data_IF_690074145540
#
_entry.id   IF_690074145540
#
_cell.length_a   1.000
_cell.length_b   1.000
_cell.length_c   1.000
_cell.angle_alpha   90.00
_cell.angle_beta   90.00
_cell.angle_gamma   90.00
#
_symmetry.space_group_name_H-M   'P 1'
#
loop_
_entity.id
_entity.type
_entity.pdbx_description
1 polymer ?
#
# COMPACT_ATOMS: atom_id res chain seq x y z
N UNK A 1 13.01 12.95 -28.07
CA UNK A 1 13.72 11.62 -28.15
C UNK A 1 12.87 10.60 -28.07
N UNK A 2 13.58 9.52 -28.66
CA UNK A 2 12.62 7.99 -28.51
C UNK A 2 12.35 7.63 -26.68
N UNK A 3 11.30 6.96 -26.47
CA UNK A 3 11.61 6.38 -24.99
C UNK A 3 12.47 5.20 -24.69
N UNK A 4 13.83 5.59 -23.92
CA UNK A 4 14.49 5.04 -23.64
C UNK A 4 13.75 2.97 -23.37
N UNK A 5 14.60 2.51 -23.32
CA UNK A 5 13.58 0.74 -23.28
C UNK A 5 13.59 0.42 -21.81
N UNK A 6 13.17 0.05 -21.32
CA UNK A 6 12.93 -0.46 -20.05
C UNK A 6 14.20 -1.30 -19.71
N UNK A 7 14.62 -1.37 -18.29
CA UNK A 7 15.99 -1.86 -17.94
C UNK A 7 16.11 -2.39 -16.61
N UNK A 8 16.43 -3.63 -16.35
CA UNK A 8 16.32 -4.49 -15.34
C UNK A 8 17.78 -4.34 -14.63
N UNK A 9 17.70 -4.51 -13.46
CA UNK A 9 19.40 -4.15 -12.70
C UNK A 9 19.31 -5.41 -11.39
N UNK A 10 19.36 -6.61 -11.85
CA UNK A 10 19.26 -7.74 -10.45
C UNK A 10 20.82 -7.35 -9.71
N UNK A 11 20.22 -7.53 -8.23
CA UNK A 11 21.63 -7.54 -7.04
C UNK A 11 21.19 -8.30 -6.11
N UNK A 12 22.53 -8.53 -5.38
CA UNK A 12 22.05 -9.94 -4.48
C UNK A 12 20.78 -9.17 -2.99
N UNK A 13 21.05 -7.84 -2.94
CA UNK A 13 20.04 -7.15 -2.04
C UNK A 13 19.04 -6.52 -2.39
N UNK A 14 19.01 -6.18 -3.88
CA UNK A 14 17.72 -5.67 -4.75
C UNK A 14 17.70 -5.73 -5.98
N UNK A 15 16.72 -5.10 -6.20
CA UNK A 15 16.01 -4.94 -8.25
C UNK A 15 15.85 -3.69 -8.38
N UNK A 16 16.20 -3.49 -9.53
CA UNK A 16 16.12 -2.04 -9.91
C UNK A 16 15.55 -2.14 -11.20
N UNK A 17 14.05 -1.54 -11.65
CA UNK A 17 13.45 -1.30 -12.73
C UNK A 17 13.56 -0.16 -13.29
N UNK A 18 14.10 0.18 -14.29
CA UNK A 18 14.19 1.41 -14.95
C UNK A 18 13.56 1.95 -16.36
N UNK A 19 12.60 2.73 -16.42
CA UNK A 19 12.42 2.86 -18.00
C UNK A 19 12.63 4.20 -18.58
N UNK A 20 13.54 4.99 -18.15
CA UNK A 20 14.28 6.65 -18.30
C UNK A 20 13.18 7.81 -17.69
N UNK A 21 12.05 7.51 -17.41
CA UNK A 21 11.15 8.17 -16.68
C UNK A 21 10.79 8.12 -15.00
N UNK A 22 10.62 7.29 -14.58
CA UNK A 22 10.83 6.05 -13.32
C UNK A 22 11.46 4.81 -12.94
N UNK A 23 11.86 5.38 -11.82
CA UNK A 23 12.62 3.94 -11.35
C UNK A 23 11.62 3.23 -10.37
N UNK A 24 12.04 1.99 -10.08
CA UNK A 24 11.60 1.50 -9.49
C UNK A 24 12.50 0.45 -8.28
N UNK A 25 12.31 0.72 -7.02
CA UNK A 25 13.51 -0.18 -6.74
C UNK A 25 13.06 -1.13 -5.10
N UNK A 26 13.18 -2.79 -5.36
CA UNK A 26 12.25 -3.91 -5.16
C UNK A 26 13.68 -4.33 -3.99
N UNK A 27 13.01 -4.92 -2.79
CA UNK A 27 14.00 -5.55 -1.80
C UNK A 27 14.03 -7.54 -2.56
N UNK A 28 15.15 -7.81 -2.47
CA UNK A 28 15.42 -9.61 -2.72
C UNK A 28 16.32 -10.21 -1.82
N UNK A 29 15.11 -11.24 -1.52
CA UNK A 29 13.76 -11.38 -1.96
C UNK A 29 12.77 -10.86 -1.95
N UNK A 30 12.67 -10.77 -0.81
CA UNK A 30 11.29 -10.27 0.05
C UNK A 30 10.20 -9.35 -0.90
N UNK A 31 10.57 -8.71 -2.12
CA UNK A 31 10.03 -8.09 -3.04
C UNK A 31 9.27 -6.72 -2.25
N UNK A 32 9.99 -6.12 -1.29
CA UNK A 32 9.38 -5.02 -0.64
C UNK A 32 9.75 -3.39 -1.93
N UNK A 33 8.66 -2.42 -1.82
CA UNK A 33 8.98 -1.34 -2.73
C UNK A 33 9.63 -0.40 -1.77
N UNK A 34 11.40 -0.41 -2.10
CA UNK A 34 12.35 0.74 -1.37
C UNK A 34 12.60 1.92 -2.23
N UNK A 35 12.18 2.01 -3.26
CA UNK A 35 12.46 3.29 -3.83
C UNK A 35 11.74 3.56 -5.34
N UNK A 36 10.80 4.47 -4.93
CA UNK A 36 10.44 5.32 -6.27
C UNK A 36 10.86 6.23 -6.55
N UNK A 37 11.87 6.39 -7.59
CA UNK A 37 12.37 7.83 -8.24
C UNK A 37 11.41 8.45 -9.36
N UNK A 38 10.84 9.94 -9.20
CA UNK A 38 10.09 10.03 -10.35
C UNK A 38 10.62 12.11 -10.45
N UNK A 39 10.76 12.57 -11.64
CA UNK A 39 11.02 13.96 -11.39
C UNK A 39 12.16 14.54 -10.42
N UNK A 40 13.22 14.24 -11.01
CA UNK A 40 14.60 14.76 -9.97
C UNK A 40 14.28 14.39 -8.47
N UNK A 41 12.97 13.57 -8.02
CA UNK A 41 12.80 13.66 -6.21
C UNK A 41 13.54 12.25 -6.16
N UNK A 42 14.43 11.67 -5.23
CA UNK A 42 15.46 10.41 -5.32
C UNK A 42 14.60 9.32 -4.25
N UNK A 43 13.71 9.77 -3.84
CA UNK A 43 12.32 8.82 -3.68
C UNK A 43 11.25 9.43 -2.84
N UNK A 44 10.41 9.16 -3.51
CA UNK A 44 8.74 9.42 -3.63
C UNK A 44 8.33 8.50 -2.08
N UNK A 45 8.73 7.96 -1.42
CA UNK A 45 8.52 7.34 -0.13
C UNK A 45 9.11 8.08 0.31
N UNK A 46 8.68 8.02 1.85
CA UNK A 46 9.11 8.50 3.16
C UNK A 46 10.60 7.68 3.66
N UNK A 47 11.40 8.49 4.15
CA UNK A 47 12.85 7.87 3.96
C UNK A 47 13.14 8.21 5.58
N UNK A 48 12.47 8.63 6.19
CA UNK A 48 12.82 9.50 7.64
C UNK A 48 12.18 8.94 9.06
N UNK A 49 11.13 7.61 8.70
CA UNK A 49 10.35 7.47 9.88
C UNK A 49 10.98 6.18 10.72
N UNK A 50 12.11 6.52 11.14
CA UNK A 50 12.58 5.11 12.31
C UNK A 50 11.78 5.39 13.47
N UNK A 51 11.53 6.79 14.14
CA UNK A 51 11.14 6.71 15.92
C UNK A 51 10.14 8.21 15.65
N UNK A 52 9.55 8.61 14.67
CA UNK A 52 8.52 9.51 15.17
C UNK A 52 6.80 9.57 15.12
N UNK A 53 6.76 8.49 14.71
CA UNK A 53 4.77 8.19 14.44
C UNK A 53 4.35 7.13 15.03
N UNK A 54 4.70 7.11 16.61
CA UNK A 54 3.91 6.14 17.41
C UNK A 54 2.32 6.40 17.93
N UNK A 55 1.89 7.34 17.30
CA UNK A 55 0.26 7.57 17.17
C UNK A 55 -0.70 6.55 16.35
N UNK A 56 -0.08 5.89 15.62
CA UNK A 56 -0.47 4.67 14.41
C UNK A 56 -0.13 3.58 14.57
N UNK A 57 -1.31 2.59 15.49
CA UNK A 57 -0.84 1.24 15.81
C UNK A 57 -0.23 0.44 14.36
N UNK A 58 -0.80 0.76 13.43
CA UNK A 58 0.02 0.24 12.04
C UNK A 58 1.50 0.85 11.72
N UNK A 59 1.66 2.02 12.53
CA UNK A 59 3.46 2.74 12.40
C UNK A 59 4.22 1.98 13.16
N UNK A 60 3.97 1.03 14.37
CA UNK A 60 4.15 0.53 15.27
C UNK A 60 4.84 -1.02 14.86
N UNK A 61 3.59 -1.80 14.18
CA UNK A 61 4.06 -2.84 13.45
C UNK A 61 4.80 -2.90 12.04
N UNK A 62 5.01 -1.98 11.19
CA UNK A 62 5.12 -1.85 10.27
C UNK A 62 6.93 -0.93 10.05
N UNK A 63 7.04 -0.76 10.90
CA UNK A 63 7.78 0.67 11.28
C UNK A 63 9.18 1.09 10.97
N UNK A 64 9.79 0.05 9.81
CA UNK A 64 10.79 -0.08 8.81
C UNK A 64 10.65 -0.52 7.65
N UNK A 65 9.08 -0.44 7.19
CA UNK A 65 8.50 0.00 5.65
C UNK A 65 7.81 0.67 5.10
N UNK A 66 8.40 1.67 3.76
CA UNK A 66 7.13 2.54 3.57
C UNK A 66 6.39 2.62 2.63
N UNK A 67 7.00 1.37 1.85
CA UNK A 67 6.15 0.54 0.84
C UNK A 67 5.78 -0.96 0.66
N UNK A 68 4.83 -1.65 0.95
CA UNK A 68 4.45 -2.67 1.20
C UNK A 68 3.07 -3.73 0.69
N UNK A 69 3.47 -4.79 0.66
CA UNK A 69 2.23 -5.74 0.51
C UNK A 69 1.84 -6.13 1.81
N UNK A 70 1.04 -6.10 2.67
CA UNK A 70 -0.08 -6.97 4.07
C UNK A 70 -1.14 -7.60 3.82
N UNK A 71 -1.56 -8.02 4.86
CA UNK A 71 -2.56 -9.20 4.93
C UNK A 71 -2.71 -9.07 6.48
N UNK A 72 -4.43 -9.06 6.90
CA UNK A 72 -4.61 -9.50 7.93
C UNK A 72 -5.63 -10.56 7.96
N UNK A 73 -5.05 -11.91 8.62
CA UNK A 73 -5.20 -13.31 8.55
C UNK A 73 -5.52 -14.34 9.82
N UNK A 74 -6.14 -14.83 9.88
CA UNK A 74 -6.20 -15.87 11.41
C UNK A 74 -6.56 -17.49 11.17
N UNK A 75 -5.99 -17.89 12.03
CA UNK A 75 -6.56 -19.14 11.73
C UNK A 75 -8.36 -19.24 12.26
N UNK A 76 -9.64 -20.04 12.29
CA UNK A 76 -10.84 -20.25 12.19
C UNK A 76 -10.52 -19.84 13.83
N UNK A 77 -11.54 -18.87 14.31
CA UNK A 77 -11.84 -18.22 15.26
C UNK A 77 -10.47 -17.68 16.32
N UNK A 78 -9.64 -17.32 15.64
CA UNK A 78 -8.37 -17.03 15.92
C UNK A 78 -8.91 -15.70 16.38
N UNK A 79 -7.59 -14.59 16.63
CA UNK A 79 -7.38 -13.15 16.64
C UNK A 79 -6.53 -12.65 15.26
N UNK A 80 -7.14 -11.96 14.73
CA UNK A 80 -6.63 -11.56 13.59
C UNK A 80 -4.68 -11.15 13.52
N UNK A 81 -4.21 -11.64 13.04
CA UNK A 81 -2.38 -11.57 12.65
C UNK A 81 -2.24 -10.45 11.49
N UNK A 82 -1.20 -9.56 11.45
CA UNK A 82 -1.31 -8.70 10.44
C UNK A 82 0.42 -9.19 10.50
N UNK A 83 0.80 -9.20 8.80
CA UNK A 83 1.67 -10.03 8.33
C UNK A 83 1.84 -9.16 6.89
N UNK A 84 3.26 -8.51 6.69
CA UNK A 84 3.57 -8.16 5.72
C UNK A 84 4.53 -9.29 4.44
N UNK A 85 3.46 -9.38 3.68
CA UNK A 85 3.93 -10.42 2.38
C UNK A 85 5.42 -9.96 2.25
N UNK A 86 6.44 -10.95 2.71
CA UNK A 86 8.07 -10.98 2.09
C UNK A 86 7.94 -12.68 1.51
N UNK A 87 8.86 -12.63 0.25
CA UNK A 87 9.09 -13.15 -0.67
C UNK A 87 10.14 -13.91 -0.62
N UNK A 88 10.68 -15.41 -0.65
CA UNK A 88 11.48 -15.84 -0.68
C UNK A 88 12.32 -16.34 -1.41
N UNK A 89 11.58 -15.99 -2.74
CA UNK A 89 12.51 -16.55 -3.98
C UNK A 89 11.65 -15.17 -4.92
N UNK A 90 13.23 -14.96 -5.71
CA UNK A 90 13.26 -13.64 -6.90
C UNK A 90 12.75 -14.00 -8.51
N UNK A 91 12.28 -14.05 -9.54
CA UNK A 91 12.01 -14.43 -10.68
C UNK A 91 11.78 -13.52 -11.63
N UNK A 92 12.32 -13.47 -13.02
CA UNK A 92 12.18 -12.44 -14.02
C UNK A 92 10.83 -13.36 -14.84
N UNK A 93 9.82 -12.87 -14.90
CA UNK A 93 9.08 -13.33 -15.40
C UNK A 93 9.19 -12.92 -17.17
N UNK A 94 9.00 -11.81 -17.73
CA UNK A 94 9.10 -11.20 -18.87
C UNK A 94 10.34 -9.89 -18.57
N UNK A 95 11.25 -10.04 -19.73
CA UNK A 95 12.03 -9.00 -20.34
C UNK A 95 12.05 -8.59 -21.43
N UNK A 96 12.01 -7.58 -21.89
CA UNK A 96 12.41 -7.30 -22.97
C UNK A 96 12.55 -5.04 -23.50
N UNK A 97 12.47 -4.78 -24.42
CA UNK A 97 12.91 -3.18 -24.33
C UNK A 97 11.25 -2.68 -24.10
N UNK A 98 10.54 -2.76 -24.24
CA UNK A 98 8.99 -2.74 -23.88
C UNK A 98 8.51 -2.81 -22.33
N UNK A 99 8.75 -4.06 -22.06
CA UNK A 99 8.19 -4.22 -20.41
C UNK A 99 9.14 -5.26 -19.69
N UNK A 100 9.25 -4.97 -18.58
CA UNK A 100 9.93 -6.05 -17.47
C UNK A 100 8.78 -6.37 -16.50
N UNK A 101 8.46 -7.19 -16.19
CA UNK A 101 8.10 -7.89 -15.19
C UNK A 101 8.90 -8.97 -14.34
N UNK A 102 8.59 -8.99 -12.91
CA UNK A 102 9.36 -9.68 -11.95
C UNK A 102 8.52 -10.22 -11.12
N UNK A 103 8.67 -11.42 -10.43
CA UNK A 103 7.85 -11.61 -8.95
C UNK A 103 8.82 -12.45 -7.95
N UNK A 104 8.01 -12.39 -6.79
CA UNK A 104 8.78 -12.19 -5.41
C UNK A 104 7.48 -13.51 -4.78
N UNK A 105 8.07 -14.61 -4.62
CA UNK A 105 7.11 -15.59 -4.00
C UNK A 105 7.56 -15.84 -2.88
N UNK A 106 6.16 -16.60 -2.35
CA UNK A 106 6.63 -16.99 -0.56
C UNK A 106 5.75 -18.39 -0.82
N UNK A 107 6.05 -19.20 -0.26
CA UNK A 107 5.42 -20.65 -0.51
C UNK A 107 5.20 -21.00 1.27
N UNK A 108 4.29 -21.95 0.83
CA UNK A 108 3.50 -21.98 2.00
C UNK A 108 4.10 -23.48 2.33
N UNK A 109 4.20 -24.20 3.73
CA UNK A 109 4.57 -25.41 3.85
C UNK A 109 3.79 -25.79 5.22
N UNK A 110 3.61 -27.08 5.91
CA UNK A 110 3.30 -27.42 7.01
C UNK A 110 4.02 -27.36 8.49
N UNK A 111 5.07 -26.84 8.20
CA UNK A 111 5.82 -26.44 9.56
C UNK A 111 6.08 -24.61 9.64
N UNK A 112 5.26 -24.46 8.65
CA UNK A 112 5.70 -22.80 8.90
C UNK A 112 3.42 -22.44 9.42
N UNK A 113 2.63 -23.46 9.71
CA UNK A 113 1.69 -23.67 10.52
C UNK A 113 1.49 -22.65 12.23
N UNK A 114 0.46 -22.03 11.93
CA UNK A 114 0.29 -21.29 12.89
C UNK A 114 1.17 -19.82 13.06
N UNK A 115 2.04 -19.51 12.39
CA UNK A 115 3.06 -18.44 11.99
C UNK A 115 2.87 -18.05 10.44
N UNK A 116 2.83 -18.57 9.44
CA UNK A 116 2.25 -18.27 8.11
C UNK A 116 0.99 -18.20 7.38
N UNK A 117 0.20 -17.36 7.07
CA UNK A 117 -0.94 -17.96 6.33
C UNK A 117 -0.72 -18.98 5.28
N UNK A 118 -1.77 -20.37 5.19
CA UNK A 118 -1.25 -21.16 4.44
C UNK A 118 -1.50 -21.11 2.55
N UNK A 119 -1.18 -20.22 2.46
CA UNK A 119 -0.87 -19.48 0.86
C UNK A 119 0.28 -19.24 0.41
N UNK A 120 0.43 -20.01 -1.12
CA UNK A 120 1.28 -19.53 -1.36
C UNK A 120 0.96 -18.30 -2.22
N UNK A 121 1.93 -16.91 -2.42
CA UNK A 121 1.67 -16.13 -2.37
C UNK A 121 2.47 -15.64 -3.75
N UNK A 122 2.46 -15.33 -5.09
CA UNK A 122 3.25 -14.28 -5.84
C UNK A 122 3.04 -13.21 -5.84
N UNK A 123 3.99 -12.07 -5.74
CA UNK A 123 3.90 -10.60 -5.75
C UNK A 123 4.46 -10.64 -7.32
N UNK A 124 3.82 -9.18 -7.70
CA UNK A 124 4.46 -8.91 -9.14
C UNK A 124 4.21 -7.64 -9.44
N UNK A 125 5.50 -7.49 -10.28
CA UNK A 125 5.35 -5.86 -10.45
C UNK A 125 5.87 -5.79 -11.98
N UNK A 126 5.44 -4.60 -13.06
CA UNK A 126 5.41 -4.53 -14.28
C UNK A 126 5.67 -3.19 -14.71
N UNK A 127 6.53 -2.86 -15.25
CA UNK A 127 7.20 -1.98 -15.73
C UNK A 127 6.98 -1.78 -16.97
N UNK A 128 6.60 -0.70 -17.96
CA UNK A 128 6.29 -0.82 -18.98
C UNK A 128 7.27 1.05 -19.74
N UNK A 129 7.42 0.86 -20.69
CA UNK A 129 8.00 1.82 -21.65
C UNK A 129 7.28 2.75 -22.01
N UNK A 130 7.83 4.11 -21.65
CA UNK A 130 7.36 5.72 -22.04
C UNK A 130 5.83 5.63 -21.22
N UNK A 131 5.88 5.12 -19.98
CA UNK A 131 4.94 5.07 -18.66
C UNK A 131 6.05 5.67 -17.53
N UNK A 132 4.67 6.67 -16.88
CA UNK A 132 4.97 6.94 -15.77
C UNK A 132 4.43 6.52 -14.25
N UNK A 133 4.74 5.12 -14.48
CA UNK A 133 3.95 4.37 -13.03
C UNK A 133 4.07 2.93 -13.48
N UNK A 134 4.24 2.15 -12.87
CA UNK A 134 4.42 0.66 -12.76
C UNK A 134 2.98 -0.10 -12.17
N UNK A 135 2.72 -1.17 -12.67
CA UNK A 135 1.69 -2.26 -12.09
C UNK A 135 2.16 -3.11 -11.00
N UNK A 136 1.51 -3.52 -10.23
CA UNK A 136 1.77 -4.86 -8.76
C UNK A 136 0.13 -4.98 -8.89
N UNK A 137 0.52 -7.05 -8.45
CA UNK A 137 -0.62 -7.34 -8.15
C UNK A 137 -0.24 -8.83 -7.42
N UNK A 138 -1.28 -9.50 -7.00
CA UNK A 138 -1.07 -10.48 -6.08
C UNK A 138 -1.65 -12.13 -6.63
N UNK A 139 -0.85 -13.14 -6.52
CA UNK A 139 -1.27 -14.40 -6.89
C UNK A 139 -1.67 -14.79 -5.83
N UNK A 140 -2.83 -15.38 -5.19
CA UNK A 140 -3.41 -16.35 -3.91
C UNK A 140 -3.79 -17.63 -4.57
N UNK A 141 -2.72 -18.66 -4.14
CA UNK A 141 -3.39 -20.14 -4.30
C UNK A 141 -3.23 -20.67 -2.43
N UNK A 142 -4.43 -21.36 -2.69
CA UNK A 142 -4.75 -22.42 -1.08
C UNK A 142 -4.78 -23.65 -2.08
N UNK A 143 -3.82 -24.47 -1.44
CA UNK A 143 -3.71 -26.23 -2.25
C UNK A 143 -4.86 -26.81 -1.03
N UNK A 144 -5.31 -27.65 -1.77
CA UNK A 144 -6.31 -29.09 -1.25
C UNK A 144 -5.48 -29.42 -0.46
N UNK A 145 -6.09 -29.92 0.75
CA UNK A 145 -5.73 -30.56 2.38
C UNK A 145 -4.92 -29.26 2.86
N UNK A 146 -4.90 -28.11 2.86
CA UNK A 146 -4.29 -27.10 3.57
C UNK A 146 -5.15 -27.03 4.75
N UNK A 147 -4.45 -26.30 5.85
CA UNK A 147 -5.82 -25.82 7.12
C UNK A 147 -6.70 -24.74 6.34
N UNK A 148 -7.42 -24.31 6.82
CA UNK A 148 -8.34 -23.40 6.97
C UNK A 148 -7.96 -21.69 8.22
N UNK A 149 -8.27 -20.67 7.07
CA UNK A 149 -8.10 -19.48 7.71
C UNK A 149 -8.95 -18.85 7.04
N UNK A 150 -9.22 -17.36 8.17
CA UNK A 150 -9.88 -16.25 7.92
C UNK A 150 -9.42 -15.23 6.98
N UNK A 151 -9.59 -14.45 6.32
CA UNK A 151 -8.59 -13.48 5.16
C UNK A 151 -9.31 -12.29 5.80
N UNK A 152 -8.99 -11.21 6.98
CA UNK A 152 -9.95 -10.03 7.25
C UNK A 152 -9.47 -8.69 6.03
N UNK A 153 -8.23 -8.68 5.76
CA UNK A 153 -8.17 -7.54 4.51
C UNK A 153 -6.54 -7.90 3.87
N UNK A 154 -6.75 -7.90 2.46
CA UNK A 154 -4.87 -7.82 2.02
C UNK A 154 -5.26 -6.46 1.21
N UNK A 155 -3.71 -6.30 1.26
CA UNK A 155 -3.83 -5.05 0.77
C UNK A 155 -2.09 -4.65 0.13
N UNK A 156 -1.95 -3.38 -0.71
CA UNK A 156 -0.44 -2.56 -0.68
C UNK A 156 -0.61 -1.15 -0.39
N UNK A 157 0.49 -0.78 0.45
CA UNK A 157 0.46 0.78 1.37
C UNK A 157 1.36 1.20 0.39
N UNK A 158 1.42 2.59 0.46
CA UNK A 158 2.30 3.94 0.16
C UNK A 158 2.38 4.92 1.13
N UNK A 159 3.49 4.91 1.68
CA UNK A 159 3.63 5.75 2.95
C UNK A 159 4.99 7.17 1.93
N UNK A 160 4.44 7.82 1.71
CA UNK A 160 4.90 9.20 0.99
C UNK A 160 5.61 9.50 1.54
N UNK A 161 6.45 10.65 1.48
CA UNK A 161 7.60 11.70 2.18
C UNK A 161 6.39 12.88 2.53
N UNK A 162 6.12 12.78 4.17
CA UNK A 162 5.65 13.84 4.31
C UNK A 162 6.05 15.30 4.26
N UNK A 163 7.48 15.49 4.01
CA UNK A 163 7.56 16.79 3.72
C UNK A 163 7.50 17.51 2.50
N UNK A 164 7.09 16.60 1.31
CA UNK A 164 6.30 16.48 0.17
C UNK A 164 4.84 16.65 -0.53
N UNK A 165 4.37 15.65 0.49
CA UNK A 165 3.19 15.48 -0.20
C UNK A 165 2.43 15.87 1.04
N UNK A 166 1.23 16.91 0.78
CA UNK A 166 0.38 17.79 1.72
C UNK A 166 -0.79 17.74 1.54
N UNK A 167 -1.18 17.24 0.04
CA UNK A 167 -2.56 17.87 -0.39
C UNK A 167 -3.12 16.51 -0.91
N UNK A 168 -4.27 15.93 -0.90
CA UNK A 168 -4.81 14.45 -0.92
C UNK A 168 -5.83 15.51 -1.49
N UNK A 169 -6.36 14.22 -2.40
CA UNK A 169 -7.68 14.01 -3.39
C UNK A 169 -7.91 12.26 -3.50
N UNK A 170 -9.29 12.51 -3.12
CA UNK A 170 -10.01 10.52 -3.09
C UNK A 170 -11.26 10.73 -3.82
N UNK A 171 -11.75 12.32 -4.33
CA UNK A 171 -12.72 12.25 -5.14
C UNK A 171 -13.17 13.58 -5.45
N UNK A 172 -13.48 14.08 -6.97
CA UNK A 172 -13.82 15.46 -7.04
C UNK A 172 -14.13 16.62 -5.82
N UNK A 173 -14.68 16.05 -5.16
CA UNK A 173 -15.41 17.02 -3.99
C UNK A 173 -14.63 16.86 -3.01
N UNK A 174 -13.77 15.78 -2.65
CA UNK A 174 -13.17 15.20 -1.58
C UNK A 174 -11.89 15.25 -1.60
N UNK A 175 -11.30 16.98 -1.73
CA UNK A 175 -10.06 17.26 -1.65
C UNK A 175 -9.68 18.26 -0.99
N UNK A 176 -8.09 17.85 -0.62
CA UNK A 176 -7.63 19.04 1.13
C UNK A 176 -6.10 19.17 0.73
N UNK A 177 -5.59 20.01 1.66
CA UNK A 177 -4.37 20.15 2.36
C UNK A 177 -4.73 19.05 3.74
N UNK A 178 -4.34 18.33 3.93
CA UNK A 178 -3.64 17.65 4.99
C UNK A 178 -3.39 17.83 5.90
N UNK A 179 -4.06 17.40 7.71
CA UNK A 179 -2.90 17.61 8.67
C UNK A 179 -1.56 16.94 8.33
N UNK A 180 -0.72 17.61 9.03
CA UNK A 180 0.61 16.40 9.14
C UNK A 180 0.72 15.87 10.02
N UNK A 181 1.41 14.87 10.35
CA UNK A 181 0.87 13.59 10.56
C UNK A 181 1.82 13.78 12.23
N UNK A 182 2.81 14.71 12.29
CA UNK A 182 3.12 15.67 13.67
C UNK A 182 1.76 16.06 14.14
N UNK A 183 0.96 17.22 13.58
CA UNK A 183 -0.27 17.41 14.41
C UNK A 183 -0.74 16.37 14.66
N UNK A 184 -0.90 15.87 14.30
CA UNK A 184 -1.86 14.45 15.45
C UNK A 184 -0.99 13.90 17.00
N UNK A 185 -0.02 14.69 17.31
CA UNK A 185 0.73 14.51 18.47
C UNK A 185 -0.27 15.13 19.55
N UNK A 186 0.05 14.39 20.92
CA UNK A 186 -0.49 14.65 21.94
C UNK A 186 -0.38 16.22 22.30
N UNK A 187 0.71 17.06 21.63
CA UNK A 187 0.94 18.09 22.50
C UNK A 187 0.47 19.54 21.07
N UNK A 188 0.02 19.01 19.69
CA UNK A 188 -0.78 19.01 19.15
C UNK A 188 -2.34 18.95 18.71
N UNK A 189 -2.99 17.68 19.42
CA UNK A 189 -4.34 17.58 19.47
C UNK A 189 -4.32 16.54 20.90
N UNK A 190 -5.72 16.62 20.87
CA UNK A 190 -6.50 15.73 21.51
C UNK A 190 -7.02 14.50 21.04
N UNK A 191 -6.50 13.52 21.31
CA UNK A 191 -7.46 12.40 21.29
C UNK A 191 -9.29 12.26 21.91
N UNK A 192 -9.79 12.02 20.67
CA UNK A 192 -11.01 11.80 21.15
C UNK A 192 -11.89 10.00 21.85
N UNK A 193 -13.12 10.37 21.38
CA UNK A 193 -13.56 8.83 21.95
C UNK A 193 -13.05 7.62 22.02
N UNK A 194 -12.19 7.72 19.60
CA UNK A 194 -11.44 6.64 19.08
C UNK A 194 -9.97 7.29 19.08
N UNK A 195 -8.97 6.04 19.33
CA UNK A 195 -7.58 6.71 18.90
C UNK A 195 -7.38 6.98 17.30
N UNK A 196 -7.94 6.18 16.42
CA UNK A 196 -8.52 7.24 14.97
C UNK A 196 -8.56 8.21 14.55
N UNK A 197 -9.12 8.94 15.84
CA UNK A 197 -10.32 10.53 15.58
C UNK A 197 -9.17 11.32 16.99
N UNK A 198 -8.88 12.22 16.06
CA UNK A 198 -8.23 13.92 17.24
C UNK A 198 -8.72 14.80 16.80
N UNK A 199 -8.65 15.70 17.90
CA UNK A 199 -9.33 17.18 17.49
C UNK A 199 -7.72 17.87 17.50
N UNK A 200 -7.72 18.58 16.49
CA UNK A 200 -6.45 19.03 15.98
C UNK A 200 -6.16 20.72 17.03
N UNK A 201 -5.30 20.75 17.79
CA UNK A 201 -5.26 21.90 18.95
C UNK A 201 -4.48 23.36 18.15
N UNK A 202 -3.42 22.21 17.97
CA UNK A 202 -2.42 23.39 17.60
C UNK A 202 -1.47 22.54 16.07
N UNK A 203 -2.13 22.51 15.02
CA UNK A 203 -1.54 22.23 13.68
C UNK A 203 -0.67 23.01 13.12
N UNK A 204 0.11 22.51 11.74
CA UNK A 204 1.19 23.81 11.62
C UNK A 204 0.59 24.24 10.32
N UNK A 205 -0.63 23.91 9.73
CA UNK A 205 -1.92 24.73 9.34
C UNK A 205 -3.05 25.21 10.30
N UNK A 206 -2.90 26.68 10.54
CA UNK A 206 -3.62 27.37 11.60
C UNK A 206 -4.95 27.03 11.15
N UNK A 207 -5.34 27.20 9.73
CA UNK A 207 -6.49 27.11 9.21
C UNK A 207 -7.37 25.70 9.86
N UNK A 208 -6.61 24.77 10.20
CA UNK A 208 -7.18 23.33 10.24
C UNK A 208 -7.39 23.51 11.65
N UNK A 209 -7.00 24.48 12.22
CA UNK A 209 -7.59 24.48 14.14
C UNK A 209 -8.97 23.93 14.53
N UNK A 210 -9.28 23.62 15.40
CA UNK A 210 -10.43 22.80 15.96
C UNK A 210 -11.22 22.01 15.11
N UNK A 211 -10.73 21.32 14.22
CA UNK A 211 -10.98 20.31 12.64
C UNK A 211 -10.72 19.06 13.42
N UNK A 212 -11.58 18.02 13.32
CA UNK A 212 -11.29 16.35 14.02
C UNK A 212 -11.06 15.64 12.45
N UNK A 213 -9.98 15.41 12.50
CA UNK A 213 -8.94 14.19 11.49
C UNK A 213 -9.12 12.49 12.08
N UNK A 214 -10.18 12.10 11.50
CA UNK A 214 -10.24 11.03 11.95
C UNK A 214 -9.99 9.75 10.50
N UNK A 215 -9.45 8.93 10.78
CA UNK A 215 -8.82 7.43 9.93
C UNK A 215 -9.92 7.63 8.90
N UNK A 216 -11.19 7.10 9.50
CA UNK A 216 -12.16 6.56 8.48
C UNK A 216 -12.94 7.57 7.77
N UNK A 217 -13.09 8.81 8.32
CA UNK A 217 -13.21 10.07 7.40
C UNK A 217 -12.55 9.78 5.23
N UNK A 218 -11.49 9.15 5.07
CA UNK A 218 -11.27 8.96 4.10
C UNK A 218 -11.60 7.78 3.50
N UNK A 219 -12.42 7.35 4.02
CA UNK A 219 -13.13 6.04 3.28
C UNK A 219 -14.19 6.27 2.20
N UNK A 220 -14.14 5.02 1.28
CA UNK A 220 -15.02 5.43 -0.11
C UNK A 220 -15.69 4.21 -0.27
N UNK A 221 -16.49 4.37 -1.02
CA UNK A 221 -17.73 3.06 -1.44
C UNK A 221 -16.93 2.56 -2.46
N UNK A 222 -16.85 0.74 -2.80
CA UNK A 222 -15.96 0.41 -3.67
C UNK A 222 -16.28 0.48 -5.06
N UNK A 223 -17.48 0.71 -5.12
CA UNK A 223 -17.40 1.28 -6.59
C UNK A 223 -16.95 2.34 -7.11
N UNK A 224 -16.94 3.38 -5.93
CA UNK A 224 -16.23 4.81 -6.41
C UNK A 224 -14.74 4.77 -6.16
N UNK A 225 -14.03 3.96 -5.88
CA UNK A 225 -12.42 3.98 -5.19
C UNK A 225 -11.92 3.30 -6.68
N UNK A 226 -11.63 4.39 -7.55
CA UNK A 226 -11.23 4.50 -8.86
C UNK A 226 -9.53 5.30 -8.76
N UNK A 227 -9.72 6.15 -8.96
CA UNK A 227 -8.39 6.81 -8.36
C UNK A 227 -8.17 7.78 -6.87
N UNK A 228 -7.23 7.54 -6.76
CA UNK A 228 -7.06 8.47 -5.49
C UNK A 228 -5.73 8.81 -5.27
N UNK A 229 -5.27 9.87 -4.50
CA UNK A 229 -3.90 9.96 -4.01
C UNK A 229 -2.91 11.75 -3.31
N UNK A 230 -1.75 11.73 -3.96
CA UNK A 230 -1.42 12.79 -3.06
C UNK A 230 -0.28 13.64 -3.86
N UNK A 231 -0.83 15.02 -4.03
CA UNK A 231 -0.13 15.70 -4.27
C UNK A 231 0.99 16.51 -4.06
N UNK A 232 2.19 16.68 -4.58
CA UNK A 232 3.38 17.80 -3.95
C UNK A 232 3.48 18.84 -4.89
N UNK A 233 3.90 20.35 -4.33
CA UNK A 233 3.60 21.66 -5.17
C UNK A 233 5.15 21.76 -5.41
N UNK A 234 5.91 21.31 -4.93
CA UNK A 234 7.29 21.29 -4.55
C UNK A 234 8.23 19.94 -4.30
N UNK A 235 8.75 18.98 -5.65
CA UNK A 235 8.36 19.73 -7.05
C UNK A 235 6.83 19.14 -7.52
N UNK A 236 6.08 20.22 -8.10
CA UNK A 236 4.85 19.51 -8.85
C UNK A 236 4.71 18.05 -9.14
N UNK A 237 4.32 17.11 -8.67
CA UNK A 237 4.21 15.64 -8.53
C UNK A 237 3.07 15.29 -8.10
N UNK A 238 2.35 14.58 -8.64
CA UNK A 238 1.25 13.40 -8.35
C UNK A 238 1.55 12.14 -7.92
N UNK A 239 1.17 11.24 -6.85
CA UNK A 239 1.27 10.49 -6.73
C UNK A 239 -0.54 9.49 -6.48
N UNK A 240 -0.67 8.68 -7.46
CA UNK A 240 -2.07 7.92 -7.93
C UNK A 240 -2.07 6.72 -7.53
N UNK A 241 -3.28 5.95 -6.75
CA UNK A 241 -3.33 4.31 -6.72
C UNK A 241 -4.58 4.69 -7.80
N UNK A 242 -4.53 3.77 -8.33
CA UNK A 242 -5.40 3.24 -9.79
C UNK A 242 -6.03 1.82 -9.59
N UNK A 243 -7.00 1.93 -9.33
CA UNK A 243 -8.21 0.33 -9.14
C UNK A 243 -8.68 0.22 -10.71
N UNK A 244 -8.39 -0.35 -11.73
CA UNK A 244 -8.89 -0.32 -13.11
C UNK A 244 -10.30 -1.82 -12.60
N UNK A 245 -10.34 -2.61 -11.79
CA UNK A 245 -11.62 -3.41 -11.55
C UNK A 245 -11.88 -4.11 -9.89
N UNK A 246 -13.19 -3.90 -10.06
CA UNK A 246 -13.16 -4.34 -8.41
C UNK A 246 -13.19 -5.83 -8.48
N UNK A 247 -13.11 -6.59 -9.77
CA UNK A 247 -12.98 -7.96 -9.32
C UNK A 247 -12.52 -9.22 -8.48
N UNK A 248 -11.84 -8.10 -7.78
CA UNK A 248 -10.39 -9.04 -6.62
C UNK A 248 -11.69 -8.37 -5.12
N UNK A 249 -12.03 -7.77 -5.34
CA UNK A 249 -13.05 -7.10 -4.00
C UNK A 249 -14.38 -7.68 -3.39
N UNK A 250 -13.74 -8.22 -1.78
CA UNK A 250 -15.37 -8.54 -1.84
C UNK A 250 -16.52 -7.99 -1.03
N UNK A 251 -17.42 -8.49 -0.58
CA UNK A 251 -18.73 -7.52 0.39
C UNK A 251 -19.07 -6.61 -0.93
N UNK A 252 -19.38 -6.40 -1.84
CA UNK A 252 -20.41 -6.10 -2.94
C UNK A 252 -19.88 -4.23 -3.12
N UNK A 253 -21.04 -3.50 -3.82
CA UNK A 253 -20.24 -2.22 -4.72
C UNK A 253 -20.08 -1.02 -3.20
N UNK A 254 -21.02 -1.24 -2.10
CA UNK A 254 -21.29 0.08 -1.31
C UNK A 254 -20.42 -0.39 0.16
N UNK A 255 -19.42 -1.35 -0.04
CA UNK A 255 -18.84 -1.81 1.53
C UNK A 255 -17.45 -0.23 1.05
N UNK A 256 -17.30 -0.05 2.55
CA UNK A 256 -16.46 1.00 2.78
C UNK A 256 -15.28 0.90 2.54
N UNK A 257 -13.95 1.09 2.04
CA UNK A 257 -12.58 0.67 1.86
C UNK A 257 -11.98 2.34 2.35
N UNK A 258 -10.74 1.88 3.14
CA UNK A 258 -9.55 3.36 3.04
C UNK A 258 -9.17 3.43 1.88
N UNK A 259 -8.62 4.83 1.58
CA UNK A 259 -8.39 5.05 0.39
C UNK A 259 -7.10 6.04 0.70
N UNK A 260 -6.67 7.06 1.14
CA UNK A 260 -5.73 7.84 0.89
C UNK A 260 -5.64 8.76 2.46
N UNK A 261 -4.84 8.85 3.34
CA UNK A 261 -5.10 9.59 4.56
C UNK A 261 -3.76 10.26 5.26
N UNK A 262 -3.74 10.67 6.47
CA UNK A 262 -2.58 11.35 7.17
C UNK A 262 -1.81 10.39 7.18
N UNK A 263 -0.26 10.80 6.78
CA UNK A 263 0.56 10.44 7.09
C UNK A 263 0.99 10.03 5.74
N UNK A 264 1.07 10.99 4.43
CA UNK A 264 0.82 11.12 3.08
C UNK A 264 0.42 9.47 2.64
N UNK A 265 -0.29 9.02 3.24
CA UNK A 265 -0.84 7.26 3.13
C UNK A 265 -1.75 7.04 1.26
N UNK A 266 -1.55 6.03 0.92
CA UNK A 266 -2.02 5.36 0.31
C UNK A 266 -2.59 4.02 0.10
N UNK A 267 -3.76 3.45 0.19
CA UNK A 267 -3.74 2.42 0.31
C UNK A 267 -4.74 1.71 -1.00
N UNK A 268 -4.27 0.30 -1.24
CA UNK A 268 -5.32 0.04 -2.38
C UNK A 268 -5.51 -1.44 -1.45
N UNK A 269 -6.80 -1.20 -0.99
CA UNK A 269 -7.72 -2.47 -0.05
C UNK A 269 -7.90 -3.64 -1.15
N UNK A 270 -8.07 -4.68 -0.69
CA UNK A 270 -8.52 -6.09 -1.67
C UNK A 270 -8.96 -6.74 -0.55
N UNK A 271 -10.03 -7.92 -0.56
CA UNK A 271 -10.42 -8.61 0.03
C UNK A 271 -10.96 -10.14 -0.41
N UNK A 272 -9.48 -10.80 -0.30
CA UNK A 272 -10.07 -12.05 -1.15
C UNK A 272 -10.88 -13.07 0.15
N UNK A 273 -12.03 -12.88 -0.37
CA UNK A 273 -12.56 -13.68 0.45
C UNK A 273 -13.20 -14.95 -0.76
N UNK A 274 -13.08 -16.04 -1.11
CA UNK A 274 -13.77 -16.62 -1.80
C UNK A 274 -15.42 -17.52 -0.83
N UNK A 275 -16.30 -17.43 -0.77
CA UNK A 275 -17.38 -17.91 -0.26
C UNK A 275 -17.74 -18.72 -1.20
N UNK A 276 -17.01 -20.33 -1.36
CA UNK A 276 -17.75 -20.85 -2.46
C UNK A 276 -18.67 -21.88 -1.92
N UNK A 277 -20.21 -21.06 -1.61
CA UNK A 277 -21.36 -22.18 -1.24
C UNK A 277 -21.89 -22.48 -2.21
N UNK A 278 -21.97 -23.74 -2.42
CA UNK A 278 -23.18 -23.86 -3.83
C UNK A 278 -24.84 -24.01 -2.90
N UNK A 279 -25.46 -23.18 -3.52
CA UNK A 279 -26.55 -23.03 -2.62
C UNK A 279 -27.38 -24.09 -3.68
N UNK A 280 -27.83 -25.04 -3.40
CA UNK A 280 -28.88 -26.01 -4.46
C UNK A 280 -30.05 -25.85 -3.59
N UNK A 281 -30.97 -24.68 -4.53
CA UNK A 281 -32.50 -24.97 -4.68
C UNK A 281 -33.42 -26.13 -4.27
#
# INVERSE_FOLDING_TARGET
MAPVGVSLRVRDDHVVIDNGILQLTLSNPEGLITGVRYNGVDNLLEVLNKEGNRGNFLSTLTGSYFSYWDMVWSEPQGSGIFDVIQGSHFEIIHEDENQVEVSFTRNWDPSLEGKLVPLNIDKRFIMLRGCSGFYTYAIYEHREGWPDFDLAETRVAFKLRKDKFCYMAIADNRQRFMPMPDDRMPNRSQQLAYPEAVLLTNPVNPDLTGEVDDKYQYSCEDKDIKVHGWISFDPLIGFWQITPSDEFRSGGPVKQNLTSHVGPTTLAVSIISFICGLASF
#
